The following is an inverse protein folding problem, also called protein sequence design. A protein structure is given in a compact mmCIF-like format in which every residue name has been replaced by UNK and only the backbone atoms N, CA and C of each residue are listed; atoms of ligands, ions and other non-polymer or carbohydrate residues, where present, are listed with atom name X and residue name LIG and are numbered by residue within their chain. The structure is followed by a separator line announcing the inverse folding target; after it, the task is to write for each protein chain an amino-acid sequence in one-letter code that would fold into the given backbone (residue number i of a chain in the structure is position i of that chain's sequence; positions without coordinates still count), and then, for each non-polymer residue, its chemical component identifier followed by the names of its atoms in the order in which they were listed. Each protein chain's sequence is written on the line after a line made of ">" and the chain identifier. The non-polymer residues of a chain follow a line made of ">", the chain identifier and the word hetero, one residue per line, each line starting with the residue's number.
data_IF_964760040944
#
_entry.id   IF_964760040944
#
_cell.length_a   1.000
_cell.length_b   1.000
_cell.length_c   1.000
_cell.angle_alpha   90.00
_cell.angle_beta   90.00
_cell.angle_gamma   90.00
#
_symmetry.space_group_name_H-M   'P 1'
#
loop_
_entity.id
_entity.type
_entity.pdbx_description
1 polymer ?
#
# COMPACT_ATOMS: atom_id res chain seq x y z
N UNK A 1 42.91 5.02 -37.58
CA UNK A 1 43.06 5.72 -36.21
C UNK A 1 41.93 5.48 -35.51
N UNK A 2 41.69 4.27 -34.07
CA UNK A 2 41.08 4.12 -33.88
C UNK A 2 40.94 4.66 -32.58
N UNK A 3 39.62 5.96 -32.45
CA UNK A 3 39.04 6.64 -31.26
C UNK A 3 39.10 5.41 -30.26
N UNK A 4 39.12 6.27 -28.96
CA UNK A 4 38.75 5.03 -27.83
C UNK A 4 37.86 5.99 -26.89
N UNK A 5 36.57 5.14 -26.48
CA UNK A 5 35.31 5.67 -25.81
C UNK A 5 35.94 6.00 -24.32
N UNK A 6 35.96 7.38 -23.73
CA UNK A 6 35.69 7.79 -22.64
C UNK A 6 35.00 7.15 -21.58
N UNK A 7 36.25 6.56 -20.09
CA UNK A 7 35.68 5.37 -19.37
C UNK A 7 34.48 6.57 -18.64
N UNK A 8 33.18 6.52 -18.32
CA UNK A 8 32.44 6.73 -17.76
C UNK A 8 32.82 6.53 -15.99
N UNK A 9 33.06 7.62 -15.38
CA UNK A 9 33.35 6.93 -14.06
C UNK A 9 32.66 6.43 -12.70
N UNK A 10 32.58 5.51 -12.56
CA UNK A 10 31.95 4.53 -11.83
C UNK A 10 31.20 5.23 -10.12
N UNK A 11 30.76 6.28 -10.56
CA UNK A 11 30.00 6.89 -9.00
C UNK A 11 29.47 5.82 -8.49
N UNK A 12 29.80 5.84 -7.17
CA UNK A 12 29.12 5.02 -5.90
C UNK A 12 27.79 5.28 -5.80
N UNK A 13 26.93 4.22 -5.50
CA UNK A 13 25.42 5.28 -5.43
C UNK A 13 25.51 5.59 -4.29
N UNK A 14 25.21 7.29 -3.57
CA UNK A 14 24.79 7.74 -2.76
C UNK A 14 23.26 7.50 -2.35
N UNK A 15 23.44 6.97 -0.88
CA UNK A 15 22.46 6.88 -0.02
C UNK A 15 21.70 7.89 -0.44
N UNK A 16 20.17 7.69 -0.97
CA UNK A 16 18.94 8.94 -0.94
C UNK A 16 18.61 8.88 0.80
N UNK A 17 18.75 10.19 1.24
CA UNK A 17 17.73 10.52 2.42
C UNK A 17 15.87 9.89 2.50
N UNK A 18 15.81 9.34 3.70
CA UNK A 18 14.68 8.79 3.26
C UNK A 18 13.78 9.60 3.47
N UNK A 19 13.51 10.64 3.99
CA UNK A 19 12.56 11.98 3.71
C UNK A 19 12.74 12.34 2.47
N UNK A 20 13.18 12.27 1.26
CA UNK A 20 13.45 12.28 -0.43
C UNK A 20 12.29 11.29 -0.61
N UNK A 21 12.39 9.95 -0.27
CA UNK A 21 11.94 8.58 -0.80
C UNK A 21 10.16 8.83 -0.24
N UNK A 22 9.68 9.48 1.02
CA UNK A 22 8.43 9.96 1.83
C UNK A 22 8.22 10.56 0.82
N UNK A 23 8.88 12.20 0.38
CA UNK A 23 8.28 13.13 -0.66
C UNK A 23 8.09 12.50 -1.76
N UNK A 24 8.82 11.71 -2.77
CA UNK A 24 8.29 10.81 -3.37
C UNK A 24 6.94 10.18 -3.63
N UNK A 25 7.06 9.85 -2.70
CA UNK A 25 5.68 8.86 -2.19
C UNK A 25 4.60 9.47 -2.39
N UNK A 26 4.32 10.41 -1.44
CA UNK A 26 2.99 11.83 -1.36
C UNK A 26 3.10 12.52 -2.85
N UNK A 27 3.96 12.77 -3.34
CA UNK A 27 4.08 13.42 -5.10
C UNK A 27 3.59 12.35 -5.67
N UNK A 28 3.46 10.84 -5.87
CA UNK A 28 2.59 9.93 -6.53
C UNK A 28 1.64 9.55 -5.86
N UNK A 29 0.90 10.52 -4.64
CA UNK A 29 -0.64 9.72 -4.46
C UNK A 29 -0.10 8.55 -3.59
N UNK A 30 1.05 7.75 -3.46
CA UNK A 30 0.88 6.20 -3.18
C UNK A 30 1.18 6.57 -1.51
N UNK A 31 -0.73 6.03 -0.46
CA UNK A 31 -0.45 6.02 0.44
C UNK A 31 -0.52 4.37 0.88
N UNK A 32 -0.55 4.42 2.25
CA UNK A 32 -1.12 2.59 2.78
C UNK A 32 -2.43 2.68 2.60
N UNK A 33 -3.40 3.32 2.14
CA UNK A 33 -4.48 2.80 1.92
C UNK A 33 -4.82 3.14 0.62
N UNK A 34 -5.64 2.53 0.06
CA UNK A 34 -7.04 2.28 -1.50
C UNK A 34 -8.47 2.58 -0.67
N UNK A 35 -8.72 3.62 -1.67
CA UNK A 35 -10.22 3.40 -1.76
C UNK A 35 -10.73 2.78 -2.44
N UNK A 36 -11.86 1.88 -2.29
CA UNK A 36 -12.81 1.59 -2.59
C UNK A 36 -14.11 2.27 -3.07
N UNK A 37 -14.85 2.99 -4.47
CA UNK A 37 -15.56 3.26 -4.92
C UNK A 37 -16.34 2.02 -5.16
N UNK A 38 -17.51 1.96 -4.20
CA UNK A 38 -18.96 1.05 -4.35
C UNK A 38 -20.19 2.35 -5.28
N UNK A 39 -20.50 3.31 -5.31
CA UNK A 39 -21.15 3.93 -5.89
C UNK A 39 -20.66 5.73 -6.07
N UNK A 40 -21.47 6.77 -6.42
CA UNK A 40 -20.93 7.89 -6.85
C UNK A 40 -21.00 8.47 -5.37
N UNK A 41 -20.93 8.26 -4.05
CA UNK A 41 -21.18 9.18 -2.91
C UNK A 41 -20.51 7.83 -1.41
N UNK A 42 -20.36 6.93 -2.04
CA UNK A 42 -19.53 5.91 -1.23
C UNK A 42 -18.97 5.04 -1.25
N UNK A 43 -18.06 5.14 -0.40
CA UNK A 43 -16.55 4.09 -0.81
C UNK A 43 -16.36 3.81 0.63
N UNK A 44 -15.23 2.74 0.85
CA UNK A 44 -14.88 1.84 1.86
C UNK A 44 -13.22 2.28 1.48
N UNK A 45 -12.15 1.92 2.87
CA UNK A 45 -10.62 2.07 2.49
C UNK A 45 -10.50 1.27 3.14
N UNK A 46 -9.21 0.59 2.26
CA UNK A 46 -8.48 -0.89 2.63
C UNK A 46 -7.03 -0.26 2.80
N UNK A 47 -6.46 -0.69 4.08
CA UNK A 47 -4.94 -0.88 4.67
C UNK A 47 -4.47 -2.07 3.56
N UNK A 48 -3.51 -0.92 2.86
CA UNK A 48 -2.38 -1.74 2.08
C UNK A 48 -1.48 -2.71 2.69
N UNK A 49 -0.76 -3.83 3.37
CA UNK A 49 0.01 -4.28 3.76
C UNK A 49 1.39 -3.67 3.61
N UNK A 50 1.35 -2.62 3.71
CA UNK A 50 3.16 -2.00 2.95
C UNK A 50 3.43 -0.87 3.82
N UNK A 51 4.60 -0.87 3.95
CA UNK A 51 5.36 -0.12 5.31
C UNK A 51 5.96 1.35 4.47
N UNK A 52 5.21 2.46 4.71
CA UNK A 52 5.46 3.30 3.77
C UNK A 52 5.60 5.00 4.81
N UNK A 53 5.04 4.57 6.21
CA UNK A 53 5.06 5.47 6.69
C UNK A 53 5.86 5.47 7.83
N UNK A 54 7.31 4.48 8.11
CA UNK A 54 8.13 3.79 8.52
C UNK A 54 7.62 3.73 10.14
N UNK A 55 6.60 3.38 10.28
CA UNK A 55 6.19 3.15 11.72
C UNK A 55 5.85 1.22 11.76
N UNK A 56 7.17 0.98 12.25
CA UNK A 56 7.20 -0.46 12.06
C UNK A 56 6.84 -1.21 13.35
N UNK A 57 6.34 -0.63 14.16
CA UNK A 57 5.26 -1.47 15.49
C UNK A 57 3.82 -1.28 15.27
N UNK A 58 3.13 -0.38 14.11
CA UNK A 58 1.85 -0.65 13.34
C UNK A 58 1.99 -1.37 12.38
N UNK A 59 2.97 -1.42 11.44
CA UNK A 59 2.68 -1.99 10.41
C UNK A 59 3.09 -3.68 10.77
N UNK A 60 3.78 -4.44 11.67
CA UNK A 60 3.73 -5.38 12.58
C UNK A 60 2.68 -5.94 13.07
N UNK A 61 1.97 -4.87 13.88
CA UNK A 61 0.85 -4.96 14.55
C UNK A 61 -0.47 -5.47 13.69
N UNK A 62 -0.74 -4.56 12.65
CA UNK A 62 -1.32 -5.03 11.14
C UNK A 62 -0.76 -6.45 11.12
N UNK A 63 0.37 -6.37 10.30
CA UNK A 63 0.44 -8.04 9.42
C UNK A 63 0.44 -9.11 10.78
N UNK A 64 0.56 -9.03 11.69
CA UNK A 64 0.49 -9.83 12.85
C UNK A 64 -1.12 -10.62 12.90
N UNK A 65 -2.16 -9.38 12.98
CA UNK A 65 -3.43 -9.65 13.04
C UNK A 65 -3.65 -10.11 11.42
N UNK A 66 -3.52 -9.28 10.36
CA UNK A 66 -3.73 -10.37 9.31
C UNK A 66 -3.09 -11.75 9.26
N UNK A 67 -2.14 -12.43 9.32
CA UNK A 67 -1.47 -13.93 10.11
C UNK A 67 -2.56 -14.48 10.59
N UNK A 68 -3.09 -13.94 11.98
CA UNK A 68 -3.73 -14.23 13.05
C UNK A 68 -4.92 -14.41 12.43
N UNK A 69 -5.22 -14.01 11.81
CA UNK A 69 -7.01 -13.92 11.54
C UNK A 69 -7.00 -15.88 10.97
N UNK A 70 -8.35 -16.10 11.31
CA UNK A 70 -8.98 -17.50 11.15
C UNK A 70 -9.87 -17.45 10.05
N UNK A 71 -10.85 -16.46 10.33
CA UNK A 71 -12.02 -15.92 9.83
C UNK A 71 -11.77 -14.95 8.84
N UNK A 72 -12.21 -15.03 7.03
CA UNK A 72 -12.29 -13.81 6.20
C UNK A 72 -12.94 -12.96 6.74
N UNK A 73 -14.33 -12.88 7.44
CA UNK A 73 -14.72 -11.75 8.00
C UNK A 73 -13.81 -10.89 9.34
N UNK A 74 -12.99 -11.71 9.69
CA UNK A 74 -12.09 -10.83 10.45
C UNK A 74 -11.12 -10.72 9.86
N UNK A 75 -10.45 -11.14 8.81
CA UNK A 75 -9.70 -10.26 7.82
C UNK A 75 -10.09 -9.15 7.32
N UNK A 76 -11.00 -8.99 6.66
CA UNK A 76 -11.86 -8.20 5.99
C UNK A 76 -12.15 -6.91 6.60
N UNK A 77 -12.38 -7.42 8.44
CA UNK A 77 -11.76 -5.86 9.09
C UNK A 77 -11.46 -5.43 9.85
N UNK A 78 -9.81 -6.39 9.48
CA UNK A 78 -8.34 -6.32 9.80
C UNK A 78 -8.28 -4.76 8.58
N UNK A 79 -8.29 -5.81 7.64
CA UNK A 79 -7.97 -4.73 6.19
C UNK A 79 -8.68 -3.41 5.92
N UNK A 80 -9.92 -3.40 6.17
CA UNK A 80 -10.67 -1.73 6.14
C UNK A 80 -10.55 -1.57 7.31
N UNK A 81 -9.99 -1.36 8.50
CA UNK A 81 -9.58 -0.98 9.30
C UNK A 81 -9.93 0.51 10.06
N UNK A 82 -10.01 1.25 11.23
CA UNK A 82 -10.27 2.32 11.26
C UNK A 82 -10.44 3.76 10.28
N UNK A 83 -10.98 4.30 9.26
CA UNK A 83 -10.76 5.64 8.74
C UNK A 83 -11.11 6.46 9.53
N UNK A 84 -10.84 7.83 9.12
CA UNK A 84 -11.32 9.07 9.61
C UNK A 84 -12.35 8.68 10.19
N UNK A 85 -13.51 8.48 10.59
CA UNK A 85 -14.48 8.19 11.34
C UNK A 85 -15.32 7.30 11.31
N UNK A 86 -15.19 6.42 10.51
CA UNK A 86 -15.87 5.21 10.00
C UNK A 86 -14.57 3.82 10.40
N UNK A 87 -15.55 3.33 12.06
CA UNK A 87 -14.99 1.82 12.14
C UNK A 87 -15.21 1.18 11.00
N UNK A 88 -14.04 -0.33 11.25
CA UNK A 88 -13.68 -1.20 10.17
C UNK A 88 -15.34 -2.45 10.63
N UNK A 89 -16.06 -2.02 11.52
CA UNK A 89 -17.24 -2.76 11.18
C UNK A 89 -18.39 -2.19 10.34
N UNK A 90 -18.29 -0.62 10.66
CA UNK A 90 -18.89 0.22 9.46
C UNK A 90 -18.71 0.11 8.09
N UNK A 91 -17.43 0.04 7.85
CA UNK A 91 -16.59 -0.20 6.66
C UNK A 91 -17.77 -1.64 6.35
N UNK A 92 -16.86 -2.94 7.21
CA UNK A 92 -17.74 -3.82 6.63
C UNK A 92 -19.12 -4.27 6.35
N UNK A 93 -19.94 -3.66 7.20
CA UNK A 93 -21.18 -2.97 7.08
C UNK A 93 -21.59 -2.53 5.78
N UNK A 94 -21.05 -1.73 5.33
CA UNK A 94 -21.32 -0.32 4.14
C UNK A 94 -20.84 -1.92 2.97
N UNK A 95 -19.61 -2.75 3.32
CA UNK A 95 -19.29 -3.20 1.90
C UNK A 95 -20.52 -4.66 2.03
N UNK A 96 -20.53 -4.71 2.88
CA UNK A 96 -21.94 -6.24 2.43
C UNK A 96 -23.35 -5.32 2.55
N UNK A 97 -23.57 -4.60 2.45
CA UNK A 97 -25.10 -3.66 2.20
C UNK A 97 -25.11 -3.72 0.55
N UNK A 98 -24.08 -3.22 0.19
CA UNK A 98 -23.69 -3.36 -1.29
C UNK A 98 -23.62 -4.65 -2.14
N UNK A 99 -23.82 -5.90 -0.99
CA UNK A 99 -23.69 -7.26 -1.50
C UNK A 99 -22.41 -7.40 -1.94
N UNK A 100 -21.79 -7.28 -1.47
CA UNK A 100 -19.81 -7.30 -1.11
C UNK A 100 -19.71 -8.73 -0.56
N UNK A 101 -18.77 -9.42 -0.70
CA UNK A 101 -19.25 -10.60 -0.21
C UNK A 101 -17.04 -10.71 0.56
N UNK A 102 -17.20 -11.31 1.91
CA UNK A 102 -15.67 -11.50 2.20
C UNK A 102 -14.52 -11.89 1.36
N UNK A 103 -14.89 -12.99 0.71
CA UNK A 103 -13.55 -13.20 -0.03
C UNK A 103 -13.13 -12.85 -1.19
N UNK A 104 -14.56 -11.52 -1.82
CA UNK A 104 -13.81 -10.77 -2.69
C UNK A 104 -13.04 -9.50 -2.44
N UNK A 105 -13.33 -9.30 -1.16
CA UNK A 105 -12.43 -7.75 -0.81
C UNK A 105 -11.00 -8.52 -0.13
N UNK A 106 -11.14 -9.62 0.16
CA UNK A 106 -9.49 -9.99 0.25
C UNK A 106 -8.89 -11.06 -0.66
N UNK A 107 -9.66 -11.13 -2.05
CA UNK A 107 -8.97 -11.18 -3.19
C UNK A 107 -8.28 -9.99 -3.90
N UNK A 108 -9.33 -9.36 -3.51
CA UNK A 108 -8.85 -7.30 -4.27
C UNK A 108 -8.00 -6.47 -3.54
N UNK A 109 -7.89 -7.44 -2.25
CA UNK A 109 -6.55 -6.75 -1.22
C UNK A 109 -5.28 -7.36 -1.54
N UNK A 110 -5.69 -8.33 -2.00
CA UNK A 110 -4.34 -9.20 -2.76
C UNK A 110 -3.50 -8.70 -3.80
N UNK A 111 -4.39 -8.40 -4.45
CA UNK A 111 -4.30 -7.52 -6.00
C UNK A 111 -3.69 -6.43 -5.90
N UNK A 112 -4.66 -5.41 -5.27
CA UNK A 112 -4.12 -4.12 -4.91
C UNK A 112 -2.65 -3.91 -4.12
N UNK A 113 -2.37 -4.80 -3.13
CA UNK A 113 -1.19 -4.93 -2.64
C UNK A 113 -0.14 -5.46 -3.55
N UNK A 114 -1.02 -6.48 -3.94
CA UNK A 114 0.73 -6.99 -5.03
C UNK A 114 1.17 -6.17 -6.53
N UNK A 115 -0.20 -4.94 -6.60
CA UNK A 115 0.48 -3.90 -7.65
C UNK A 115 0.97 -3.06 -7.58
N UNK A 116 0.79 -2.47 -5.66
CA UNK A 116 1.17 -1.59 -5.44
C UNK A 116 2.58 -1.42 -5.21
N UNK A 117 2.56 -2.86 -4.71
CA UNK A 117 4.46 -3.46 -4.55
C UNK A 117 5.47 -3.46 -5.57
N UNK A 118 4.68 -3.84 -6.14
CA UNK A 118 5.11 -3.87 -7.74
C UNK A 118 5.55 -2.25 -8.39
N UNK A 119 4.46 -1.34 -8.17
CA UNK A 119 4.72 -0.12 -8.28
C UNK A 119 5.98 0.91 -7.42
N UNK A 120 6.16 0.43 -6.07
CA UNK A 120 7.30 0.73 -5.65
C UNK A 120 8.93 0.22 -6.07
N UNK A 121 8.28 -0.84 -6.80
CA UNK A 121 9.52 -1.56 -7.05
C UNK A 121 10.47 -1.30 -8.14
N UNK A 122 9.33 -0.10 -9.36
CA UNK A 122 9.54 0.29 -9.81
C UNK A 122 9.84 1.44 -9.87
N UNK A 123 9.67 2.15 -8.38
CA UNK A 123 10.28 3.28 -7.83
C UNK A 123 11.22 3.48 -7.36
N UNK A 124 12.06 3.41 -8.57
CA UNK A 124 14.04 3.36 -8.56
C UNK A 124 13.94 4.92 -8.75
N UNK A 125 15.11 4.98 -7.13
CA UNK A 125 16.27 6.48 -6.98
C UNK A 125 16.39 6.38 -8.32
N UNK A 126 15.41 7.72 -8.75
CA UNK A 126 16.06 8.71 -10.22
C UNK A 126 17.74 9.99 -9.59
N UNK A 127 18.49 9.35 -9.87
CA UNK A 127 20.07 9.64 -9.76
C UNK A 127 19.85 10.96 -10.80
N UNK A 128 19.76 12.22 -10.07
CA UNK A 128 20.26 13.26 -10.68
C UNK A 128 21.23 14.14 -10.36
#
# INVERSE_FOLDING_TARGET
>A
MKDTPTMAKNRKPQPIRFNQFRKQLADQGIDDLEEIILDDDTSIFIRLGINLAGDEDDFDDFMAGVRAAEEKEELCKIILGFYEHKSADEQYKIYTDFGGKPHELVALWGTATAARQEALGKLRPRRS
#
